data_IF_214324765973
#
_entry.id   IF_214324765973
#
_cell.length_a   1.000
_cell.length_b   1.000
_cell.length_c   1.000
_cell.angle_alpha   90.00
_cell.angle_beta   90.00
_cell.angle_gamma   90.00
#
_symmetry.space_group_name_H-M   'P 1'
#
loop_
_entity.id
_entity.type
_entity.pdbx_description
1 polymer ?
#
# COMPACT_ATOMS: atom_id res chain seq x y z
N UNK A 1 -61.94 1.69 5.39
CA UNK A 1 -61.30 0.44 5.84
C UNK A 1 -61.76 -0.52 5.26
N UNK A 2 -60.73 -0.96 4.17
CA UNK A 2 -60.80 -2.01 3.58
C UNK A 2 -59.84 -2.88 3.85
N UNK A 3 -60.08 -4.33 4.04
CA UNK A 3 -58.66 -5.16 4.35
C UNK A 3 -59.03 -6.47 3.13
N UNK A 4 -57.61 -6.47 2.31
CA UNK A 4 -57.77 -7.48 1.09
C UNK A 4 -56.81 -9.03 1.76
N UNK A 5 -57.04 -9.89 1.58
CA UNK A 5 -56.59 -11.14 1.74
C UNK A 5 -55.76 -11.51 1.09
N UNK A 6 -54.53 -11.58 1.64
CA UNK A 6 -53.28 -12.30 1.13
C UNK A 6 -53.73 -13.94 1.29
N UNK A 7 -53.65 -14.48 -0.05
CA UNK A 7 -53.12 -15.87 -0.10
C UNK A 7 -51.73 -16.46 -0.17
N UNK A 8 -52.05 -16.97 1.02
CA UNK A 8 -50.78 -17.87 1.35
C UNK A 8 -50.44 -19.27 0.00
N UNK A 9 -49.56 -19.61 -0.35
CA UNK A 9 -48.74 -21.01 -1.21
C UNK A 9 -48.65 -21.76 0.18
N UNK A 10 -49.56 -22.98 0.83
CA UNK A 10 -48.89 -23.94 1.27
C UNK A 10 -47.51 -25.00 0.34
N UNK A 11 -46.52 -24.71 0.93
CA UNK A 11 -45.67 -25.49 0.43
C UNK A 11 -45.85 -27.38 1.56
N UNK A 12 -46.09 -28.07 0.83
CA UNK A 12 -46.20 -29.38 1.57
C UNK A 12 -45.06 -29.98 2.19
N UNK A 13 -44.69 -30.26 3.07
CA UNK A 13 -43.50 -30.56 3.63
C UNK A 13 -44.33 -32.01 4.19
N UNK A 14 -43.35 -33.17 3.93
CA UNK A 14 -43.51 -34.71 4.12
C UNK A 14 -42.36 -34.50 5.45
N UNK A 15 -42.82 -35.20 6.51
CA UNK A 15 -41.62 -35.20 7.39
C UNK A 15 -41.44 -36.91 7.29
N UNK A 16 -40.29 -37.45 7.78
CA UNK A 16 -39.21 -38.33 7.89
C UNK A 16 -38.76 -38.63 9.21
N UNK A 17 -39.56 -39.13 10.47
CA UNK A 17 -38.72 -39.70 11.77
C UNK A 17 -38.18 -41.07 11.13
N UNK A 18 -36.45 -41.25 11.44
CA UNK A 18 -35.89 -42.15 11.64
C UNK A 18 -35.10 -41.93 12.94
N UNK A 19 -35.41 -43.36 13.88
CA UNK A 19 -34.82 -43.45 15.23
C UNK A 19 -33.42 -44.43 14.86
N UNK A 20 -32.14 -43.29 15.23
CA UNK A 20 -31.12 -44.12 15.13
C UNK A 20 -29.56 -43.46 14.32
N UNK A 21 -29.36 -42.73 14.71
CA UNK A 21 -27.89 -41.96 14.28
C UNK A 21 -27.36 -41.09 13.05
N UNK A 22 -28.51 -40.10 12.82
CA UNK A 22 -28.05 -39.43 12.38
C UNK A 22 -26.75 -38.93 11.46
N UNK A 23 -26.93 -39.13 10.03
CA UNK A 23 -26.84 -37.80 9.00
C UNK A 23 -28.45 -37.89 7.98
N UNK A 24 -29.09 -36.41 7.79
CA UNK A 24 -30.05 -35.99 7.22
C UNK A 24 -29.86 -35.65 5.94
N UNK A 25 -30.14 -36.18 4.81
CA UNK A 25 -30.11 -35.84 3.46
C UNK A 25 -31.10 -35.15 3.20
N UNK A 26 -31.29 -33.73 2.87
CA UNK A 26 -32.37 -33.30 2.07
C UNK A 26 -32.07 -33.04 0.76
N UNK A 27 -32.88 -33.97 0.36
CA UNK A 27 -32.87 -33.55 -1.74
C UNK A 27 -34.51 -33.02 -1.89
N UNK A 28 -34.63 -31.36 -2.08
CA UNK A 28 -35.55 -30.99 -2.84
C UNK A 28 -35.97 -31.52 -4.24
N UNK A 29 -36.80 -32.40 -4.00
CA UNK A 29 -37.35 -33.20 -5.36
C UNK A 29 -38.36 -31.75 -5.94
N UNK A 30 -37.86 -31.57 -7.09
CA UNK A 30 -38.69 -30.84 -8.30
C UNK A 30 -40.55 -31.06 -8.90
N UNK A 31 -41.37 -30.02 -8.91
CA UNK A 31 -42.70 -30.63 -8.99
C UNK A 31 -42.94 -31.63 -10.20
N UNK A 32 -41.80 -31.27 -11.26
CA UNK A 32 -42.08 -32.62 -12.01
C UNK A 32 -41.36 -34.25 -11.91
N UNK A 33 -40.64 -34.23 -10.81
CA UNK A 33 -39.62 -35.28 -10.39
C UNK A 33 -40.73 -36.12 -9.79
N UNK A 34 -41.87 -35.40 -8.71
CA UNK A 34 -42.49 -35.66 -8.11
C UNK A 34 -43.99 -36.25 -8.39
N UNK A 35 -44.08 -35.87 -9.69
CA UNK A 35 -45.33 -36.59 -10.34
C UNK A 35 -44.84 -38.16 -11.31
N UNK A 36 -44.28 -38.56 -11.38
CA UNK A 36 -43.80 -39.92 -12.29
C UNK A 36 -42.76 -40.78 -11.52
N UNK A 37 -42.82 -40.71 -9.96
CA UNK A 37 -42.31 -41.56 -9.26
C UNK A 37 -43.16 -42.78 -8.79
N UNK A 38 -42.54 -44.40 -8.64
CA UNK A 38 -43.64 -44.74 -8.43
C UNK A 38 -43.25 -45.34 -6.47
N UNK A 39 -43.99 -45.19 -6.04
CA UNK A 39 -43.77 -45.66 -4.66
C UNK A 39 -44.16 -47.21 -3.76
N UNK A 40 -43.34 -47.27 -2.95
CA UNK A 40 -44.20 -48.64 -2.41
C UNK A 40 -43.89 -49.10 -1.09
N UNK A 41 -44.90 -49.06 -0.05
CA UNK A 41 -44.76 -49.44 1.00
C UNK A 41 -44.71 -50.79 1.46
N UNK A 42 -43.21 -50.48 2.03
CA UNK A 42 -42.98 -51.94 2.87
C UNK A 42 -44.04 -52.51 3.71
N UNK A 43 -43.81 -53.85 4.80
CA UNK A 43 -44.49 -54.32 5.69
C UNK A 43 -44.50 -53.72 7.03
N UNK A 44 -43.14 -53.38 7.16
CA UNK A 44 -42.41 -52.64 8.41
C UNK A 44 -43.26 -51.02 8.33
N UNK A 45 -43.64 -50.40 7.63
CA UNK A 45 -44.33 -49.03 7.58
C UNK A 45 -43.16 -48.20 6.54
N UNK A 46 -42.06 -48.69 5.80
CA UNK A 46 -40.98 -48.08 5.25
C UNK A 46 -41.73 -47.97 3.86
N UNK A 47 -41.61 -45.99 3.41
CA UNK A 47 -41.96 -46.45 1.88
C UNK A 47 -40.78 -46.17 1.12
N UNK A 48 -40.61 -47.30 0.06
CA UNK A 48 -39.57 -47.15 -1.23
C UNK A 48 -40.25 -46.39 -1.69
N UNK A 49 -39.21 -44.94 -2.64
CA UNK A 49 -39.36 -44.60 -3.80
C UNK A 49 -38.53 -44.89 -4.85
N UNK A 50 -39.51 -45.32 -6.35
CA UNK A 50 -38.58 -45.52 -7.26
C UNK A 50 -38.65 -44.46 -8.54
N UNK A 51 -37.31 -43.45 -8.25
CA UNK A 51 -36.89 -42.43 -9.37
C UNK A 51 -36.74 -42.87 -10.96
N UNK A 52 -37.48 -42.65 -11.58
CA UNK A 52 -36.97 -43.51 -13.24
C UNK A 52 -36.00 -42.71 -13.48
N UNK A 53 -34.45 -43.69 -14.07
CA UNK A 53 -33.57 -43.25 -15.14
C UNK A 53 -34.03 -42.55 -16.35
N UNK A 54 -33.71 -41.25 -16.29
CA UNK A 54 -34.13 -40.75 -17.70
C UNK A 54 -33.18 -41.08 -18.27
N UNK A 55 -33.28 -41.87 -19.77
CA UNK A 55 -32.32 -42.35 -21.04
C UNK A 55 -32.65 -41.08 -21.34
N UNK A 56 -31.67 -40.77 -21.34
CA UNK A 56 -31.43 -39.24 -23.14
C UNK A 56 -30.80 -39.89 -24.14
N UNK A 57 -32.11 -40.82 -25.11
CA UNK A 57 -31.78 -41.08 -26.28
C UNK A 57 -30.83 -39.61 -27.27
N UNK A 58 -29.87 -39.85 -28.05
CA UNK A 58 -28.87 -38.99 -28.83
C UNK A 58 -30.24 -38.32 -29.79
N UNK A 59 -31.04 -37.27 -29.59
CA UNK A 59 -31.50 -36.83 -31.01
C UNK A 59 -30.16 -36.44 -32.05
N UNK A 60 -30.71 -36.48 -33.43
CA UNK A 60 -29.76 -36.35 -34.69
C UNK A 60 -29.91 -35.15 -34.82
N UNK A 61 -28.57 -34.47 -34.04
CA UNK A 61 -28.03 -33.13 -34.88
C UNK A 61 -27.76 -32.85 -36.03
N UNK A 62 -28.46 -31.79 -36.99
CA UNK A 62 -28.16 -31.48 -38.01
C UNK A 62 -26.53 -30.73 -38.28
N UNK A 63 -25.78 -31.37 -39.08
CA UNK A 63 -24.72 -30.58 -39.45
C UNK A 63 -24.61 -29.32 -39.38
N UNK A 64 -23.76 -28.34 -38.46
CA UNK A 64 -23.91 -27.07 -38.42
C UNK A 64 -22.73 -26.46 -38.88
N UNK A 65 -22.95 -25.73 -40.45
CA UNK A 65 -21.91 -25.40 -41.00
C UNK A 65 -20.49 -24.93 -40.03
N UNK A 66 -19.43 -25.00 -39.95
CA UNK A 66 -17.91 -24.49 -39.29
C UNK A 66 -18.22 -23.31 -39.08
N UNK A 67 -18.92 -22.63 -37.73
CA UNK A 67 -18.37 -21.49 -37.41
C UNK A 67 -16.96 -21.94 -37.34
N UNK A 68 -15.89 -20.73 -37.63
CA UNK A 68 -14.92 -20.43 -37.28
C UNK A 68 -14.36 -20.44 -35.74
N UNK A 69 -13.82 -21.75 -35.31
CA UNK A 69 -13.82 -21.21 -33.70
C UNK A 69 -12.75 -20.03 -33.79
N UNK A 70 -13.61 -19.25 -32.58
CA UNK A 70 -12.94 -18.26 -32.20
C UNK A 70 -11.96 -19.16 -31.05
N UNK A 71 -10.73 -18.75 -31.74
CA UNK A 71 -8.99 -19.12 -31.08
C UNK A 71 -9.55 -18.04 -29.43
N UNK A 72 -9.52 -18.97 -28.27
CA UNK A 72 -9.67 -17.37 -27.54
C UNK A 72 -8.38 -17.27 -27.49
N UNK A 73 -7.94 -15.62 -28.13
CA UNK A 73 -7.14 -14.87 -27.74
C UNK A 73 -6.50 -14.97 -26.58
N UNK A 74 -5.55 -15.64 -26.58
CA UNK A 74 -4.68 -15.73 -25.60
C UNK A 74 -4.21 -14.24 -24.87
N UNK A 75 -4.85 -14.31 -24.06
CA UNK A 75 -4.78 -13.12 -22.94
C UNK A 75 -2.56 -12.33 -23.37
N UNK A 76 -2.66 -11.31 -24.03
CA UNK A 76 -1.11 -11.68 -23.73
C UNK A 76 -0.33 -11.09 -22.69
N UNK A 77 0.50 -12.07 -22.05
CA UNK A 77 0.89 -12.25 -21.07
C UNK A 77 1.41 -10.95 -20.39
N UNK A 78 1.26 -10.05 -19.81
CA UNK A 78 1.78 -8.55 -20.10
C UNK A 78 3.12 -8.82 -19.83
N UNK A 79 3.52 -8.26 -20.78
CA UNK A 79 5.15 -8.25 -21.19
C UNK A 79 5.79 -7.50 -19.74
N UNK A 80 6.45 -7.90 -18.94
CA UNK A 80 7.22 -7.17 -17.96
C UNK A 80 7.70 -6.42 -18.41
N UNK A 81 7.40 -4.80 -18.51
CA UNK A 81 7.74 -3.46 -19.09
C UNK A 81 8.98 -3.81 -18.01
N UNK A 82 10.66 -3.55 -18.57
CA UNK A 82 11.46 -3.35 -17.74
C UNK A 82 11.61 -2.56 -16.70
N UNK A 83 11.11 -2.36 -15.47
CA UNK A 83 11.41 -0.77 -14.43
C UNK A 83 12.49 -0.13 -15.30
N UNK A 84 12.30 1.17 -15.95
CA UNK A 84 13.45 1.85 -16.05
C UNK A 84 14.16 1.86 -14.86
N UNK A 85 15.94 1.88 -15.64
CA UNK A 85 16.91 1.89 -14.37
C UNK A 85 17.05 4.13 -14.22
N UNK A 86 18.00 3.71 -13.04
CA UNK A 86 17.87 5.07 -12.55
C UNK A 86 18.75 5.97 -13.26
N UNK A 87 18.53 7.40 -13.63
CA UNK A 87 19.55 7.89 -14.48
C UNK A 87 21.39 8.21 -13.56
N UNK A 88 22.13 8.14 -14.37
CA UNK A 88 23.79 7.60 -13.98
C UNK A 88 24.39 8.97 -14.09
N UNK A 89 23.81 10.41 -15.05
CA UNK A 89 24.40 11.71 -14.59
C UNK A 89 23.08 12.65 -14.16
N UNK A 90 24.05 13.26 -14.10
CA UNK A 90 23.41 15.03 -13.27
C UNK A 90 24.43 16.05 -13.79
N UNK A 91 23.51 17.61 -14.54
CA UNK A 91 23.70 18.53 -13.90
C UNK A 91 23.67 19.48 -12.66
N UNK A 92 23.26 18.76 -11.83
CA UNK A 92 22.43 19.56 -10.77
C UNK A 92 23.75 19.66 -9.71
N UNK A 93 24.33 20.61 -9.24
CA UNK A 93 24.81 20.67 -7.97
C UNK A 93 24.33 20.89 -6.83
N UNK A 94 24.96 20.25 -5.75
CA UNK A 94 24.11 20.08 -3.79
C UNK A 94 26.11 20.61 -3.19
N UNK A 95 25.41 20.85 -2.18
CA UNK A 95 26.67 21.57 -1.09
C UNK A 95 26.30 20.54 0.39
N UNK A 96 27.09 20.63 0.68
CA UNK A 96 27.49 20.01 2.30
C UNK A 96 27.27 20.65 3.26
N UNK A 97 26.69 20.32 4.59
CA UNK A 97 26.77 21.55 5.79
C UNK A 97 26.91 20.82 6.78
N UNK A 98 27.53 21.71 8.14
CA UNK A 98 28.24 20.53 9.02
C UNK A 98 27.06 19.72 9.58
N UNK A 99 27.27 18.80 10.09
CA UNK A 99 26.05 18.42 11.19
C UNK A 99 26.51 18.39 12.65
N UNK A 100 25.21 18.48 13.39
CA UNK A 100 25.42 18.30 14.63
C UNK A 100 25.84 17.47 15.43
N UNK A 101 26.79 16.97 16.45
CA UNK A 101 27.19 15.69 17.35
C UNK A 101 26.32 15.37 18.17
N UNK A 102 26.07 13.91 18.15
CA UNK A 102 27.01 13.32 18.01
C UNK A 102 26.55 12.73 16.21
N UNK A 103 27.50 12.18 15.60
CA UNK A 103 26.73 11.18 14.22
C UNK A 103 25.77 9.96 14.72
N UNK A 104 25.03 9.34 13.56
CA UNK A 104 24.37 8.29 13.95
C UNK A 104 25.09 7.03 14.41
N UNK A 105 24.79 6.39 15.34
CA UNK A 105 25.37 5.34 16.26
C UNK A 105 25.75 4.13 15.16
N UNK A 106 25.00 3.91 14.36
CA UNK A 106 25.16 2.56 13.57
C UNK A 106 25.21 3.27 11.92
N UNK A 107 25.73 2.09 11.19
CA UNK A 107 25.75 1.99 9.94
C UNK A 107 24.95 2.66 9.12
N UNK A 108 24.72 3.21 8.07
CA UNK A 108 23.38 3.86 7.30
C UNK A 108 22.50 3.14 6.63
N UNK A 109 22.81 2.19 6.23
CA UNK A 109 22.61 1.00 5.36
C UNK A 109 21.51 0.21 6.21
N UNK A 110 22.44 -0.40 7.76
CA UNK A 110 21.92 -1.17 8.34
C UNK A 110 21.36 -0.20 9.69
N UNK A 111 20.93 1.09 9.71
CA UNK A 111 20.27 1.75 10.70
C UNK A 111 18.59 2.04 9.90
N UNK A 112 18.11 0.90 10.81
CA UNK A 112 16.05 0.70 10.59
C UNK A 112 15.47 2.57 10.61
N UNK A 113 15.86 3.53 11.65
CA UNK A 113 15.51 4.87 11.54
C UNK A 113 15.92 5.36 9.83
N UNK A 114 16.87 5.26 9.71
CA UNK A 114 17.48 6.24 8.16
C UNK A 114 17.07 5.58 7.22
N UNK A 115 17.19 3.98 6.78
CA UNK A 115 16.65 3.20 5.84
C UNK A 115 15.63 2.44 6.14
N UNK A 116 14.59 2.98 5.56
CA UNK A 116 12.91 2.81 6.03
C UNK A 116 12.69 1.40 4.95
N UNK A 117 13.63 0.69 4.50
CA UNK A 117 13.33 -0.48 3.57
C UNK A 117 13.79 -1.59 4.83
N UNK A 118 14.57 -1.21 5.81
CA UNK A 118 15.10 -2.09 6.50
C UNK A 118 13.86 -2.58 7.16
N UNK A 119 13.17 -1.48 8.05
CA UNK A 119 11.71 -1.82 8.26
C UNK A 119 10.88 -2.66 7.37
N UNK A 120 10.92 -1.88 6.27
CA UNK A 120 9.42 -2.36 5.15
C UNK A 120 7.77 -2.06 5.89
N UNK A 121 7.28 -2.21 4.89
CA UNK A 121 5.83 -1.76 5.34
C UNK A 121 5.00 -2.99 4.53
N UNK A 122 3.96 -2.60 5.23
CA UNK A 122 2.28 -3.35 4.54
C UNK A 122 1.47 -2.85 4.55
N UNK A 123 0.49 -3.23 3.20
CA UNK A 123 -0.82 -2.20 2.88
C UNK A 123 -1.69 -2.46 3.65
N UNK A 124 -2.22 -0.96 3.70
CA UNK A 124 -3.92 -1.04 4.38
C UNK A 124 -4.68 -1.04 3.73
N UNK A 125 -6.29 -1.94 4.03
CA UNK A 125 -6.90 -0.63 3.40
C UNK A 125 -7.94 0.62 3.98
N UNK A 126 -6.96 1.57 4.40
CA UNK A 126 -7.13 2.77 5.00
C UNK A 126 -7.92 3.49 3.64
N UNK A 127 -8.71 4.37 3.98
CA UNK A 127 -9.54 5.64 3.32
C UNK A 127 -8.14 6.01 2.80
N UNK A 128 -8.10 6.61 0.81
CA UNK A 128 -7.32 7.13 0.25
C UNK A 128 -8.01 8.37 0.18
N UNK A 129 -7.25 9.52 0.97
CA UNK A 129 -7.56 10.84 0.80
C UNK A 129 -6.91 11.89 2.11
N UNK A 130 -7.06 13.11 1.92
CA UNK A 130 -6.97 14.14 3.76
C UNK A 130 -7.59 13.52 4.47
N UNK A 131 -7.03 13.50 5.78
CA UNK A 131 -7.77 13.66 6.93
C UNK A 131 -7.68 14.58 7.99
N UNK A 132 -8.63 14.84 8.92
CA UNK A 132 -8.42 15.66 9.96
C UNK A 132 -8.64 15.00 10.90
N UNK A 133 -7.45 14.85 11.94
CA UNK A 133 -6.70 14.67 13.10
C UNK A 133 -7.18 16.36 14.18
N UNK A 134 -7.53 15.98 15.16
CA UNK A 134 -7.69 17.34 15.82
C UNK A 134 -6.72 17.13 16.94
N UNK A 135 -6.48 18.08 17.59
CA UNK A 135 -5.22 18.70 18.89
C UNK A 135 -4.36 19.64 17.60
N UNK A 136 -3.26 19.81 18.33
CA UNK A 136 -2.36 21.10 18.06
C UNK A 136 -1.38 20.55 16.72
N UNK A 137 -1.11 21.64 15.67
CA UNK A 137 -0.60 21.29 14.57
C UNK A 137 1.03 22.65 14.78
N UNK A 138 1.81 22.07 14.42
CA UNK A 138 2.93 22.77 13.79
C UNK A 138 2.80 23.59 12.32
N UNK A 139 2.47 25.25 12.51
CA UNK A 139 2.49 25.85 11.24
C UNK A 139 3.83 25.60 10.33
N UNK A 140 5.44 25.27 11.23
CA UNK A 140 5.94 25.38 10.74
C UNK A 140 6.87 23.69 10.18
N UNK A 141 5.64 23.07 10.03
CA UNK A 141 6.04 21.51 9.26
C UNK A 141 6.09 21.44 7.98
N UNK A 142 7.11 20.70 7.76
CA UNK A 142 7.24 20.43 6.68
C UNK A 142 5.74 20.39 5.64
N UNK A 143 5.84 20.67 4.60
CA UNK A 143 4.35 20.66 3.54
C UNK A 143 4.74 19.54 1.71
N UNK A 144 3.86 18.68 2.40
CA UNK A 144 3.71 17.79 1.09
C UNK A 144 3.78 18.48 -0.41
N UNK A 145 3.00 19.51 -0.59
CA UNK A 145 2.91 20.09 -2.12
C UNK A 145 4.39 20.33 -2.15
N UNK A 146 5.44 20.47 -1.62
CA UNK A 146 6.54 20.98 -2.06
C UNK A 146 6.93 19.93 -2.79
N UNK A 147 6.33 18.53 -2.43
CA UNK A 147 6.89 17.41 -3.56
C UNK A 147 6.84 17.71 -4.65
N UNK A 148 5.64 17.95 -5.37
CA UNK A 148 5.45 18.19 -7.03
C UNK A 148 6.11 19.82 -7.31
N UNK A 149 6.62 20.42 -8.77
CA UNK A 149 6.73 21.34 -9.16
C UNK A 149 5.59 22.39 -9.20
N UNK A 150 4.44 21.81 -9.71
CA UNK A 150 3.44 22.55 -9.74
C UNK A 150 2.85 22.86 -8.01
N UNK A 151 3.14 22.36 -7.20
CA UNK A 151 2.71 22.93 -5.72
C UNK A 151 0.70 21.56 -5.58
N UNK A 152 0.72 20.76 -6.63
CA UNK A 152 -0.39 19.84 -6.28
C UNK A 152 -0.67 19.05 -5.13
N UNK A 153 -1.58 18.51 -4.50
CA UNK A 153 -2.30 17.75 -3.87
C UNK A 153 -2.44 16.10 -5.30
N UNK A 154 -1.56 15.02 -5.35
CA UNK A 154 -1.52 13.82 -5.78
C UNK A 154 -2.93 13.37 -5.40
N UNK A 155 -3.17 12.65 -6.11
CA UNK A 155 -4.49 11.26 -6.25
C UNK A 155 -3.10 10.47 -4.90
N UNK A 156 -4.09 9.63 -4.12
CA UNK A 156 -3.32 8.92 -3.13
C UNK A 156 -3.91 7.53 -3.65
N UNK A 157 -2.92 6.76 -3.64
CA UNK A 157 -2.73 5.70 -4.71
C UNK A 157 -2.81 4.30 -3.84
N UNK A 158 -1.89 4.47 -2.57
CA UNK A 158 -1.96 3.50 -1.62
C UNK A 158 -1.65 4.14 -0.11
N UNK A 159 -2.12 2.99 0.67
CA UNK A 159 -1.84 3.23 1.70
C UNK A 159 -0.93 2.01 2.38
N UNK A 160 -0.07 2.18 3.38
CA UNK A 160 1.17 1.16 3.84
C UNK A 160 1.11 1.96 5.27
N UNK A 161 1.16 0.49 6.24
CA UNK A 161 2.15 0.61 7.58
C UNK A 161 3.55 0.31 8.08
N UNK A 162 3.98 1.05 8.47
CA UNK A 162 5.70 0.80 8.63
C UNK A 162 5.73 -0.63 9.64
N UNK A 163 6.84 -1.15 9.51
CA UNK A 163 6.96 -2.13 10.45
C UNK A 163 8.18 -1.54 12.10
N UNK A 164 7.69 -1.28 12.93
CA UNK A 164 8.58 -0.88 13.98
C UNK A 164 9.82 -1.85 13.56
N UNK A 165 10.69 -1.09 14.63
CA UNK A 165 12.18 -1.67 14.31
C UNK A 165 12.87 -1.85 15.84
N UNK A 166 13.01 -2.88 16.32
CA UNK A 166 13.72 -3.38 17.55
C UNK A 166 15.17 -3.19 17.68
N UNK A 167 15.66 -2.50 18.51
CA UNK A 167 16.99 -2.05 18.78
C UNK A 167 17.95 -3.33 19.21
N UNK A 168 16.63 -4.28 20.05
CA UNK A 168 17.34 -5.03 21.30
C UNK A 168 17.52 -6.08 20.69
N UNK A 169 17.06 -6.38 19.03
CA UNK A 169 17.37 -7.60 18.65
C UNK A 169 19.25 -7.25 17.31
N UNK A 170 20.17 -8.57 17.79
CA UNK A 170 20.81 -8.44 16.73
C UNK A 170 21.94 -7.49 17.10
N UNK A 171 23.03 -7.03 15.95
CA UNK A 171 24.01 -6.05 16.18
C UNK A 171 23.73 -4.34 15.57
N UNK A 172 22.33 -4.57 14.61
CA UNK A 172 22.22 -3.02 14.33
C UNK A 172 20.49 -3.25 14.19
N UNK A 173 20.03 -3.48 15.06
CA UNK A 173 18.94 -4.38 15.52
C UNK A 173 17.90 -5.34 14.41
N UNK A 174 16.45 -5.02 14.77
CA UNK A 174 15.63 -6.32 13.59
C UNK A 174 14.48 -5.64 13.45
N UNK A 175 13.80 -6.32 12.10
CA UNK A 175 12.13 -5.22 11.96
C UNK A 175 11.46 -6.14 12.97
N UNK A 176 10.28 -5.12 13.22
CA UNK A 176 9.40 -5.78 14.65
C UNK A 176 7.80 -5.94 13.90
N UNK A 177 6.96 -6.06 15.16
CA UNK A 177 5.49 -5.72 14.60
C UNK A 177 5.09 -4.44 14.24
N UNK A 178 3.98 -4.91 13.09
CA UNK A 178 3.56 -3.48 12.73
C UNK A 178 3.34 -2.12 13.41
N UNK A 179 3.33 -0.89 13.13
CA UNK A 179 3.36 0.22 13.77
C UNK A 179 1.85 0.45 13.93
N UNK A 180 1.52 0.17 14.97
CA UNK A 180 0.11 0.63 15.81
C UNK A 180 0.04 1.53 16.85
N UNK A 181 -0.92 2.41 16.89
CA UNK A 181 -2.20 2.40 16.32
C UNK A 181 -2.76 3.25 14.83
N UNK A 182 -1.20 3.81 14.31
CA UNK A 182 -1.55 4.40 13.06
C UNK A 182 -2.59 3.80 12.08
N UNK A 183 -3.13 4.02 11.17
CA UNK A 183 -3.84 3.30 9.93
C UNK A 183 -2.92 3.19 9.01
N UNK A 184 -2.45 4.34 8.73
CA UNK A 184 -1.29 4.82 7.69
C UNK A 184 -0.13 5.57 8.56
N UNK A 185 1.07 5.07 8.03
CA UNK A 185 2.37 5.64 8.40
C UNK A 185 3.32 5.51 6.83
N UNK A 186 2.61 5.30 6.20
CA UNK A 186 3.70 5.75 4.26
C UNK A 186 2.38 5.42 3.64
N UNK A 187 2.67 6.97 2.75
CA UNK A 187 1.35 7.05 1.50
C UNK A 187 2.22 7.05 0.86
N UNK A 188 1.38 6.22 -0.49
CA UNK A 188 1.24 6.08 -2.05
C UNK A 188 0.90 7.19 -2.50
N UNK A 189 1.39 8.21 -3.82
CA UNK A 189 1.10 9.33 -4.30
C UNK A 189 1.40 9.29 -5.71
N UNK A 190 0.03 9.59 -6.73
CA UNK A 190 0.20 9.43 -7.69
C UNK A 190 0.98 10.15 -8.61
N UNK A 191 1.93 9.66 -9.13
CA UNK A 191 3.12 10.57 -10.53
C UNK A 191 3.55 10.26 -11.00
N UNK A 192 3.90 10.81 -12.29
CA UNK A 192 4.32 10.03 -13.41
C UNK A 192 5.62 9.49 -13.53
N UNK A 193 6.45 8.39 -13.70
CA UNK A 193 7.43 7.90 -13.80
C UNK A 193 8.06 8.53 -14.42
N UNK A 194 9.53 9.02 -14.04
CA UNK A 194 10.30 10.16 -14.70
C UNK A 194 10.02 11.83 -14.23
N UNK A 195 9.32 11.53 -13.87
CA UNK A 195 8.65 13.24 -13.12
C UNK A 195 9.49 13.70 -12.07
N UNK A 196 9.78 14.66 -12.06
CA UNK A 196 11.25 15.52 -11.45
C UNK A 196 10.46 15.99 -9.98
N UNK A 197 11.24 15.31 -9.09
CA UNK A 197 10.55 15.53 -7.53
C UNK A 197 11.42 16.18 -6.94
N UNK A 198 10.88 17.23 -5.91
CA UNK A 198 11.29 18.33 -5.05
C UNK A 198 11.37 17.42 -3.58
N UNK A 199 11.15 17.68 -2.59
CA UNK A 199 10.89 17.37 -1.29
C UNK A 199 9.93 18.15 -0.38
N UNK A 200 9.26 17.99 0.47
CA UNK A 200 8.15 18.75 1.48
C UNK A 200 9.05 20.15 2.11
N UNK A 201 8.24 21.11 1.63
CA UNK A 201 8.87 22.79 1.71
C UNK A 201 8.98 22.57 2.85
N UNK A 202 9.87 23.69 3.59
CA UNK A 202 9.51 24.27 4.78
C UNK A 202 10.52 25.49 5.01
N UNK A 203 9.81 26.42 5.94
CA UNK A 203 9.93 28.10 5.98
C UNK A 203 11.54 28.02 7.18
N UNK A 204 11.25 27.33 8.02
CA UNK A 204 12.57 27.59 8.92
C UNK A 204 13.76 26.91 8.62
N UNK A 205 14.70 27.58 8.37
CA UNK A 205 16.26 27.28 8.02
C UNK A 205 16.64 26.49 9.06
N UNK A 206 17.18 25.24 8.62
CA UNK A 206 18.75 24.31 9.82
C UNK A 206 19.55 24.71 9.67
N UNK A 207 19.98 25.92 8.50
CA UNK A 207 21.88 26.23 8.33
C UNK A 207 21.53 27.52 7.46
N UNK A 208 22.16 28.19 7.65
CA UNK A 208 22.46 29.60 6.82
C UNK A 208 23.10 29.35 5.27
N UNK A 209 21.95 30.28 4.48
CA UNK A 209 22.00 30.15 3.06
C UNK A 209 21.07 29.46 2.70
N UNK A 210 19.80 28.89 3.35
CA UNK A 210 18.93 28.89 2.75
C UNK A 210 18.38 27.32 2.63
N UNK A 211 19.16 26.39 3.79
CA UNK A 211 19.10 25.01 3.76
C UNK A 211 18.13 24.86 4.72
N UNK A 212 17.07 24.12 4.76
CA UNK A 212 15.64 23.50 4.79
C UNK A 212 16.17 22.05 5.29
N UNK A 213 16.52 21.23 4.36
CA UNK A 213 16.67 19.88 4.71
C UNK A 213 18.26 19.25 4.75
N UNK A 214 18.49 18.29 5.52
CA UNK A 214 19.89 17.47 5.80
C UNK A 214 19.51 15.87 5.23
N UNK A 215 20.49 15.43 4.02
CA UNK A 215 20.31 14.54 3.68
C UNK A 215 21.00 13.23 4.50
N UNK A 216 20.17 12.58 5.19
CA UNK A 216 20.67 11.82 6.88
C UNK A 216 20.30 10.27 5.64
N UNK A 217 20.03 9.71 4.74
CA UNK A 217 20.70 8.86 4.01
C UNK A 217 19.94 8.93 2.31
N UNK A 218 20.86 8.46 2.28
CA UNK A 218 20.30 8.06 -0.30
C UNK A 218 20.86 6.81 -0.30
N UNK A 219 19.83 6.15 -1.41
CA UNK A 219 20.83 4.89 -2.37
C UNK A 219 20.25 5.56 -3.38
N UNK A 220 20.22 4.65 -4.61
CA UNK A 220 19.60 4.92 -5.55
C UNK A 220 17.86 4.91 -5.80
N UNK A 221 17.52 4.56 -5.36
CA UNK A 221 16.20 4.45 -5.40
C UNK A 221 14.89 4.65 -4.09
N UNK A 222 15.50 5.47 -3.09
CA UNK A 222 15.44 6.12 -1.92
C UNK A 222 16.21 7.29 -1.03
N UNK A 223 15.87 7.88 -0.30
CA UNK A 223 16.47 9.14 0.27
C UNK A 223 15.23 9.69 1.62
N UNK A 224 16.10 9.53 2.67
CA UNK A 224 15.91 10.02 4.18
C UNK A 224 15.86 11.99 4.15
N UNK A 225 15.39 12.91 4.85
CA UNK A 225 15.43 13.84 4.55
C UNK A 225 15.31 14.15 6.34
N UNK A 226 16.26 14.58 7.16
CA UNK A 226 16.29 15.34 8.23
C UNK A 226 15.90 17.05 8.09
N UNK A 227 14.53 17.44 9.19
CA UNK A 227 14.61 18.99 9.49
C UNK A 227 15.70 19.75 10.48
N UNK A 228 16.17 18.90 11.16
CA UNK A 228 17.42 19.32 11.94
C UNK A 228 18.57 19.42 11.24
N UNK A 229 19.56 19.21 11.81
CA UNK A 229 21.27 19.76 11.58
C UNK A 229 21.94 18.20 12.26
N UNK A 230 20.48 17.22 12.96
CA UNK A 230 21.10 16.22 13.65
C UNK A 230 21.34 15.32 12.81
N UNK A 231 22.29 13.73 13.03
CA UNK A 231 22.44 13.05 12.39
C UNK A 231 21.65 11.70 12.76
N UNK A 232 20.30 12.39 12.91
CA UNK A 232 19.29 11.04 13.43
C UNK A 232 18.07 11.78 13.25
N UNK A 233 17.08 11.00 13.33
CA UNK A 233 15.79 11.32 13.01
C UNK A 233 14.59 11.68 14.83
N UNK A 234 15.44 11.64 15.88
CA UNK A 234 14.76 12.00 16.90
C UNK A 234 14.61 13.24 16.91
N UNK A 235 15.23 14.43 16.69
CA UNK A 235 14.91 15.75 16.77
C UNK A 235 14.56 16.20 15.28
N UNK A 236 13.24 16.88 15.79
CA UNK A 236 12.51 17.61 14.60
C UNK A 236 11.44 16.69 13.89
N UNK A 237 11.53 17.13 12.30
CA UNK A 237 10.65 16.23 11.36
C UNK A 237 11.71 15.18 10.69
N UNK A 238 11.12 14.19 10.25
CA UNK A 238 11.98 13.48 9.21
C UNK A 238 11.13 12.93 7.79
N UNK A 239 11.55 13.01 6.93
CA UNK A 239 10.55 12.51 5.56
C UNK A 239 11.49 11.42 5.15
N UNK A 240 10.33 10.26 5.13
CA UNK A 240 11.52 8.94 3.93
C UNK A 240 10.56 9.12 2.60
N UNK A 241 11.01 8.97 1.59
CA UNK A 241 10.77 9.17 0.10
C UNK A 241 11.06 7.64 -0.16
N UNK A 242 10.56 7.01 -1.01
CA UNK A 242 10.52 5.30 -1.69
C UNK A 242 9.88 5.39 -3.14
N UNK A 243 10.41 4.70 -3.98
CA UNK A 243 10.66 4.81 -4.89
C UNK A 243 10.58 6.10 -6.25
N UNK A 244 12.02 6.44 -5.85
CA UNK A 244 12.48 7.50 -5.80
C UNK A 244 14.20 7.26 -6.67
N UNK A 245 14.10 7.44 -8.21
CA UNK A 245 15.43 7.93 -8.44
C UNK A 245 16.62 8.91 -8.36
N UNK A 246 17.22 9.05 -7.33
CA UNK A 246 17.57 10.01 -6.53
C UNK A 246 18.82 10.47 -6.99
N UNK A 247 18.80 11.82 -7.48
CA UNK A 247 19.91 12.38 -8.45
C UNK A 247 21.26 12.05 -8.11
N UNK A 248 22.02 11.46 -9.10
CA UNK A 248 23.19 11.01 -8.99
C UNK A 248 24.36 11.78 -8.62
N UNK A 249 24.46 13.06 -9.07
CA UNK A 249 25.27 13.87 -8.21
C UNK A 249 25.42 14.13 -6.46
N UNK A 250 23.45 14.20 -5.96
CA UNK A 250 23.44 14.48 -4.75
C UNK A 250 23.92 13.03 -3.91
N UNK A 251 23.46 11.60 -4.78
CA UNK A 251 23.94 10.33 -4.45
C UNK A 251 25.44 10.36 -3.98
N UNK A 252 25.95 11.06 -4.85
CA UNK A 252 27.94 10.85 -5.67
C UNK A 252 28.25 11.36 -3.94
N UNK A 253 27.77 12.72 -3.45
CA UNK A 253 28.37 13.69 -2.67
C UNK A 253 27.61 12.65 -1.03
N UNK A 254 26.77 12.28 -0.91
CA UNK A 254 26.02 11.61 -0.01
C UNK A 254 27.17 10.24 0.61
N UNK A 255 27.35 9.62 -0.43
CA UNK A 255 28.44 8.16 -0.46
C UNK A 255 29.58 8.69 -0.06
N UNK A 256 30.16 10.19 -0.49
CA UNK A 256 31.60 10.75 -0.07
C UNK A 256 31.37 10.97 1.30
N UNK A 257 30.37 11.87 1.55
CA UNK A 257 30.26 12.43 2.92
C UNK A 257 29.71 10.82 4.43
N UNK A 258 29.46 10.36 3.80
CA UNK A 258 28.91 8.96 4.37
C UNK A 258 30.72 8.35 5.33
N UNK A 259 31.24 8.12 3.52
CA UNK A 259 32.32 6.82 3.99
C UNK A 259 33.79 8.51 5.18
N UNK A 260 33.35 9.91 4.31
CA UNK A 260 34.29 10.57 5.04
C UNK A 260 33.50 10.98 6.97
N UNK A 261 32.84 9.97 7.52
CA UNK A 261 32.38 10.01 8.88
C UNK A 261 31.59 10.98 9.28
N UNK A 262 30.32 11.60 8.05
CA UNK A 262 29.26 12.28 8.54
C UNK A 262 29.32 13.32 8.99
N UNK A 263 30.42 13.74 9.53
CA UNK A 263 30.96 15.23 10.17
C UNK A 263 30.04 16.33 9.09
N UNK A 264 30.05 16.10 8.18
CA UNK A 264 28.85 16.74 6.97
C UNK A 264 28.29 15.96 6.19
N UNK A 265 27.19 16.27 5.75
CA UNK A 265 26.54 15.63 4.75
C UNK A 265 25.64 16.60 3.56
N UNK A 266 25.09 16.01 3.04
CA UNK A 266 24.26 16.84 1.79
C UNK A 266 23.24 17.77 2.07
N UNK A 267 22.81 18.61 1.84
CA UNK A 267 21.62 19.48 2.34
C UNK A 267 21.01 20.29 1.34
N UNK A 268 19.47 20.46 1.44
CA UNK A 268 18.64 21.47 0.06
C UNK A 268 18.09 22.25 0.73
N UNK A 269 18.04 23.22 0.11
CA UNK A 269 17.08 24.34 -0.62
C UNK A 269 16.03 24.43 -0.68
N UNK A 270 14.77 24.75 -0.59
CA UNK A 270 12.97 25.14 -1.09
C UNK A 270 13.58 24.79 -2.48
N UNK A 271 12.74 23.57 -3.42
CA UNK A 271 12.73 23.73 -4.73
C UNK A 271 14.08 23.22 -5.65
N UNK A 272 14.99 22.78 -4.56
CA UNK A 272 15.73 21.44 -5.15
C UNK A 272 15.32 20.43 -5.61
N UNK A 273 15.48 19.79 -7.09
CA UNK A 273 15.21 18.43 -6.99
C UNK A 273 16.07 17.38 -6.79
N UNK A 274 15.70 16.58 -6.02
CA UNK A 274 16.32 16.06 -5.65
C UNK A 274 16.77 14.00 -6.28
N UNK A 275 15.62 14.45 -7.21
CA UNK A 275 15.50 13.15 -8.23
C UNK A 275 14.43 12.90 -8.96
N UNK A 276 13.95 11.42 -9.71
CA UNK A 276 12.44 11.36 -10.04
C UNK A 276 12.12 10.47 -9.45
N UNK A 277 10.63 10.24 -9.85
CA UNK A 277 9.62 9.19 -9.46
C UNK A 277 9.92 8.01 -10.62
N UNK A 278 10.64 6.82 -9.75
CA UNK A 278 10.81 5.72 -10.39
C UNK A 278 9.81 5.10 -11.29
N UNK A 279 8.67 4.85 -10.33
CA UNK A 279 7.37 4.33 -11.42
C UNK A 279 6.33 5.02 -10.58
N UNK A 280 4.62 4.96 -11.22
CA UNK A 280 4.13 5.80 -11.22
C UNK A 280 3.55 6.37 -9.77
N UNK A 281 4.27 5.78 -8.90
CA UNK A 281 3.80 6.07 -7.52
C UNK A 281 5.39 6.72 -6.73
N UNK A 282 4.92 7.74 -6.56
CA UNK A 282 6.06 7.92 -4.79
C UNK A 282 5.00 7.49 -3.67
N UNK A 283 6.51 7.12 -2.86
CA UNK A 283 6.06 6.73 -1.71
C UNK A 283 6.63 7.96 -0.34
N UNK A 284 5.79 8.43 0.57
CA UNK A 284 6.15 8.78 1.73
C UNK A 284 5.86 9.02 3.49
N UNK A 285 6.74 8.64 3.74
CA UNK A 285 6.40 8.80 5.12
C UNK A 285 7.27 9.78 5.87
N UNK A 286 6.81 10.34 7.15
CA UNK A 286 6.92 11.49 7.94
C UNK A 286 7.04 10.87 9.41
N UNK A 287 8.25 11.29 9.90
CA UNK A 287 8.11 11.89 11.58
C UNK A 287 8.02 12.74 12.27
N UNK A 288 7.68 13.22 12.99
CA UNK A 288 7.69 13.91 14.32
C UNK A 288 8.54 13.75 15.41
N UNK A 289 10.19 14.28 15.57
CA UNK A 289 10.85 13.52 17.00
C UNK A 289 10.88 12.46 17.06
N UNK A 290 11.68 11.84 15.83
CA UNK A 290 11.28 10.05 15.63
C UNK A 290 9.98 9.38 15.87
N UNK A 291 8.54 10.00 16.00
CA UNK A 291 7.43 9.07 15.83
C UNK A 291 6.73 9.47 14.37
N UNK A 292 6.63 8.25 14.03
CA UNK A 292 6.19 7.90 12.11
C UNK A 292 4.60 8.85 12.86
N UNK A 293 4.41 9.87 11.44
CA UNK A 293 3.02 10.25 11.83
C UNK A 293 1.81 9.89 10.57
N UNK A 294 0.71 10.03 10.94
CA UNK A 294 -0.51 10.01 9.72
C UNK A 294 0.26 10.98 8.64
N UNK A 295 0.86 10.65 7.38
CA UNK A 295 1.15 11.34 6.61
C UNK A 295 -0.10 12.35 5.66
N UNK A 296 -1.54 11.15 5.77
CA UNK A 296 -2.50 12.21 5.19
C UNK A 296 -2.70 13.28 6.13
N UNK A 297 -3.00 13.45 7.34
CA UNK A 297 -2.94 15.01 7.95
C UNK A 297 -3.32 15.98 7.62
N UNK A 298 -4.21 16.63 7.27
CA UNK A 298 -4.18 18.06 6.28
C UNK A 298 -3.67 19.20 6.60
N UNK A 299 -4.40 19.60 8.39
CA UNK A 299 -3.47 19.86 8.93
C UNK A 299 -1.91 20.53 9.20
N UNK A 300 -1.75 19.23 9.22
CA UNK A 300 0.13 19.18 9.59
C UNK A 300 0.66 19.01 8.09
N UNK A 301 0.20 18.13 7.14
CA UNK A 301 1.28 18.42 5.86
C UNK A 301 1.11 18.81 4.55
N UNK A 302 -0.57 19.01 4.64
CA UNK A 302 -1.15 19.50 3.28
C UNK A 302 -1.95 21.26 3.75
N UNK A 303 -1.05 22.01 4.32
CA UNK A 303 -2.34 23.44 4.91
C UNK A 303 -2.31 24.36 3.46
N UNK A 304 -3.53 24.76 3.53
CA UNK A 304 -3.90 25.09 2.59
C UNK A 304 -4.80 24.09 1.38
N UNK A 305 -4.76 23.02 1.75
CA UNK A 305 -5.72 22.22 0.69
C UNK A 305 -6.56 21.28 1.18
#
# INVERSE_FOLDING_TARGET
>A
MHATRKTHRLSSFLFFVLAGTGLLYFAQLTPAQAATSAQRTLPDGTVQIYLPVVETEPTATSTPTATPTSVPTATPTATDIPTPACPTTSNRQFEMIPVLPPPADHPDDQHGDLNLALRGYVETSAQLGLIDINGAFDPGAPQFPGLFADGRTPSFTSAHRVYDWNWACGEHGCRGDELTPRDVTLLGMGADQGEAISFPSRGAQIYGGGFVALVLYASEERITLGYTRDDSVAPGYTVHLESVCVDPNLLALYRQANLAGRGNLPALRNGDVLGTVKVDELLAAVRDRGTFMDPRTRKDWWQGR
#
